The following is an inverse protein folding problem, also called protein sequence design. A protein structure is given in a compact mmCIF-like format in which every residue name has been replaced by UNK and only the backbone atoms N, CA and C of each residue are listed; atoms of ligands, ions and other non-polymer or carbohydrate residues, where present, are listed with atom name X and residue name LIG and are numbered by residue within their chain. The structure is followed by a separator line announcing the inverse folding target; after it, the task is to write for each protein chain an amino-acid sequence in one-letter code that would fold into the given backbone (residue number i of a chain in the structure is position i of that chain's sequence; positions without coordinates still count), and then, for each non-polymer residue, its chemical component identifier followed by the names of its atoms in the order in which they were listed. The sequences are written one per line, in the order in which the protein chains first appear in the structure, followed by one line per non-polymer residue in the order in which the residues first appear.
data_IF_267138093715
#
_entry.id   IF_267138093715
#
_cell.length_a   1.000
_cell.length_b   1.000
_cell.length_c   1.000
_cell.angle_alpha   90.00
_cell.angle_beta   90.00
_cell.angle_gamma   90.00
#
_symmetry.space_group_name_H-M   'P 1'
#
loop_
_entity.id
_entity.type
_entity.pdbx_description
1 polymer ?
#
# COMPACT_ATOMS: atom_id res chain seq x y z
N UNK A 1 -18.18 -44.98 13.69
CA UNK A 1 -18.64 -43.14 14.80
C UNK A 1 -17.80 -42.26 14.18
N UNK A 2 -17.04 -42.44 13.59
CA UNK A 2 -16.27 -40.84 13.12
C UNK A 2 -17.23 -40.26 12.23
N UNK A 3 -17.28 -40.96 11.08
CA UNK A 3 -18.37 -40.74 9.80
C UNK A 3 -19.57 -39.65 10.24
N UNK A 4 -20.21 -40.16 11.63
CA UNK A 4 -21.26 -39.78 11.69
C UNK A 4 -21.11 -38.29 12.72
N UNK A 5 -19.83 -38.25 13.13
CA UNK A 5 -19.77 -37.13 14.04
C UNK A 5 -19.00 -35.82 12.74
N UNK A 6 -18.96 -36.19 12.15
CA UNK A 6 -18.26 -35.61 10.59
C UNK A 6 -20.26 -34.43 9.81
N UNK A 7 -21.08 -35.94 9.68
CA UNK A 7 -21.88 -35.45 9.15
C UNK A 7 -22.69 -34.45 10.23
N UNK A 8 -22.75 -34.46 11.67
CA UNK A 8 -23.30 -33.85 12.33
C UNK A 8 -22.97 -32.40 12.15
N UNK A 9 -21.63 -31.99 12.17
CA UNK A 9 -20.82 -30.74 12.18
C UNK A 9 -20.96 -30.25 10.98
N UNK A 10 -21.39 -30.53 9.76
CA UNK A 10 -21.61 -30.27 8.58
C UNK A 10 -22.86 -29.75 8.25
N UNK A 11 -23.68 -30.40 9.34
CA UNK A 11 -25.26 -29.93 9.45
C UNK A 11 -25.42 -28.05 10.37
N UNK A 12 -24.90 -28.62 11.29
CA UNK A 12 -24.53 -27.03 12.05
C UNK A 12 -24.30 -26.18 11.43
N UNK A 13 -23.37 -26.41 10.40
CA UNK A 13 -22.52 -25.17 9.63
C UNK A 13 -23.53 -24.38 8.86
N UNK A 14 -24.54 -25.65 8.48
CA UNK A 14 -25.86 -24.88 7.42
C UNK A 14 -26.92 -24.43 7.84
N UNK A 15 -26.78 -24.23 9.07
CA UNK A 15 -27.97 -23.95 9.91
C UNK A 15 -28.05 -22.57 10.66
N UNK A 16 -26.29 -22.22 10.63
CA UNK A 16 -26.24 -20.67 11.79
C UNK A 16 -26.39 -19.61 10.51
N UNK A 17 -27.54 -19.08 10.45
CA UNK A 17 -27.88 -17.70 10.10
C UNK A 17 -27.23 -16.33 11.06
N UNK A 18 -26.42 -15.86 10.88
CA UNK A 18 -25.95 -15.00 11.73
C UNK A 18 -27.00 -13.89 11.04
N UNK A 19 -27.45 -12.72 12.34
CA UNK A 19 -27.83 -11.98 12.59
C UNK A 19 -28.31 -10.37 11.23
N UNK A 20 -29.04 -10.40 11.45
CA UNK A 20 -29.61 -8.89 10.39
C UNK A 20 -29.08 -7.58 10.87
N UNK A 21 -28.38 -7.32 10.45
CA UNK A 21 -28.12 -5.36 9.85
C UNK A 21 -28.64 -5.46 8.92
N UNK A 22 -29.82 -4.70 8.97
CA UNK A 22 -30.26 -4.53 7.02
C UNK A 22 -30.01 -3.25 6.57
N UNK A 23 -28.56 -3.42 5.52
CA UNK A 23 -28.06 -3.11 4.82
C UNK A 23 -28.38 -3.73 3.27
N UNK A 24 -29.05 -3.41 2.46
CA UNK A 24 -29.03 -4.10 1.02
C UNK A 24 -27.59 -4.36 0.27
N UNK A 25 -27.59 -5.90 0.08
CA UNK A 25 -25.94 -6.23 -0.76
C UNK A 25 -26.14 -5.45 -1.98
N UNK A 26 -25.57 -4.37 -1.79
CA UNK A 26 -24.90 -3.66 -2.73
C UNK A 26 -23.55 -3.51 -2.91
N UNK A 27 -22.88 -3.72 -3.86
CA UNK A 27 -21.47 -4.44 -4.27
C UNK A 27 -20.74 -3.63 -3.58
N UNK A 28 -19.89 -4.91 -2.69
CA UNK A 28 -18.89 -4.25 -2.02
C UNK A 28 -17.66 -3.84 -2.82
N UNK A 29 -17.99 -2.44 -2.80
CA UNK A 29 -16.72 -1.36 -3.53
C UNK A 29 -15.15 -2.46 -3.06
N UNK A 30 -14.42 -2.24 -4.15
CA UNK A 30 -13.25 -3.20 -3.94
C UNK A 30 -12.63 -2.26 -2.95
N UNK A 31 -11.78 -2.70 -1.70
CA UNK A 31 -11.57 -1.89 -1.00
C UNK A 31 -10.18 -0.99 -1.52
N UNK A 32 -10.61 0.15 -2.02
CA UNK A 32 -9.27 0.70 -3.14
C UNK A 32 -8.57 0.84 -1.93
N UNK A 33 -7.06 -0.41 -2.07
CA UNK A 33 -6.42 -0.78 -1.14
C UNK A 33 -5.02 0.20 -1.50
N UNK A 34 -4.97 1.46 -1.29
CA UNK A 34 -3.32 2.39 -2.11
C UNK A 34 -2.69 1.11 -0.84
N UNK A 35 -1.51 1.02 -1.51
CA UNK A 35 -0.15 0.66 -0.68
C UNK A 35 0.95 1.81 -1.43
N UNK A 36 1.94 2.09 -0.03
CA UNK A 36 2.78 2.25 -0.41
C UNK A 36 4.14 1.57 0.02
N UNK A 37 4.99 1.91 -0.82
CA UNK A 37 6.73 1.08 -0.57
C UNK A 37 7.40 2.24 -0.47
N UNK A 38 8.31 2.15 0.63
CA UNK A 38 9.94 2.80 0.31
C UNK A 38 10.83 2.49 -0.71
N UNK A 39 11.16 3.65 -1.40
CA UNK A 39 12.66 3.42 -2.15
C UNK A 39 13.49 4.43 -2.05
N UNK A 40 14.38 3.88 -2.36
CA UNK A 40 15.96 4.39 -1.79
C UNK A 40 16.10 5.97 -1.79
N UNK A 41 15.19 7.07 -1.95
CA UNK A 41 15.79 8.30 -2.68
C UNK A 41 14.74 9.28 -1.77
N UNK A 42 15.07 10.32 -1.48
CA UNK A 42 15.22 11.51 -0.52
C UNK A 42 15.50 12.83 -0.90
N UNK A 43 14.79 13.86 -0.66
CA UNK A 43 15.36 15.09 -1.02
C UNK A 43 15.56 15.95 0.66
N UNK A 44 15.21 15.60 1.34
CA UNK A 44 15.49 15.89 3.04
C UNK A 44 16.92 16.70 2.66
N UNK A 45 18.27 16.81 1.59
CA UNK A 45 19.48 17.88 1.94
C UNK A 45 18.61 19.32 1.08
N UNK A 46 18.04 19.00 0.23
CA UNK A 46 17.70 20.29 -0.23
C UNK A 46 15.99 19.89 -1.09
N UNK A 47 14.69 20.64 -0.74
CA UNK A 47 13.59 20.37 -0.85
C UNK A 47 13.88 20.67 -2.62
N UNK A 48 13.04 19.38 -3.32
CA UNK A 48 12.64 19.44 -5.07
C UNK A 48 13.77 18.98 -5.80
N UNK A 49 14.88 18.72 -4.69
CA UNK A 49 15.92 17.97 -5.26
C UNK A 49 16.30 16.20 -4.95
N UNK A 50 15.61 15.56 -5.73
CA UNK A 50 15.45 14.09 -5.33
C UNK A 50 16.80 13.01 -5.63
N UNK A 51 17.80 12.68 -4.61
CA UNK A 51 18.72 12.45 -4.81
C UNK A 51 18.69 10.46 -4.33
N UNK A 52 19.29 9.48 -4.77
CA UNK A 52 19.16 8.15 -4.44
C UNK A 52 20.09 8.08 -3.25
N UNK A 53 20.04 7.11 -2.62
CA UNK A 53 20.90 6.85 -1.61
C UNK A 53 22.24 6.24 -2.39
N UNK A 54 21.74 5.67 -3.12
CA UNK A 54 23.30 4.61 -3.99
C UNK A 54 24.21 6.10 -4.51
N UNK A 55 23.65 7.54 -5.46
CA UNK A 55 23.62 8.35 -6.00
C UNK A 55 23.43 8.64 -7.24
N UNK A 56 23.48 10.03 -7.40
CA UNK A 56 22.68 10.18 -8.42
C UNK A 56 21.22 10.72 -8.88
N UNK A 57 20.35 11.76 -9.47
CA UNK A 57 19.29 12.23 -9.12
C UNK A 57 18.11 11.33 -9.79
N UNK A 58 16.64 11.43 -9.25
CA UNK A 58 15.90 10.70 -9.69
C UNK A 58 15.26 11.59 -10.86
N UNK A 59 15.26 11.05 -11.68
CA UNK A 59 14.56 11.43 -12.74
C UNK A 59 12.81 10.96 -12.78
N UNK A 60 11.70 11.49 -12.66
CA UNK A 60 11.04 10.90 -12.47
C UNK A 60 9.50 11.71 -12.86
N UNK A 61 8.22 11.21 -13.66
CA UNK A 61 6.81 11.78 -13.72
C UNK A 61 6.62 11.71 -12.37
N UNK A 62 6.28 12.63 -11.53
CA UNK A 62 6.02 13.35 -10.34
C UNK A 62 3.83 13.61 -10.27
N UNK A 63 3.74 12.61 -9.27
CA UNK A 63 1.98 13.13 -9.51
C UNK A 63 2.09 14.38 -9.87
N UNK A 64 0.83 15.14 -10.31
CA UNK A 64 0.62 16.24 -10.15
C UNK A 64 0.06 17.05 -9.20
N UNK A 65 -0.20 16.44 -8.37
CA UNK A 65 -0.59 16.45 -6.60
C UNK A 65 0.65 16.49 -6.01
N UNK A 66 1.65 16.42 -5.82
CA UNK A 66 2.48 16.17 -4.69
C UNK A 66 3.15 17.89 -4.78
N UNK A 67 2.55 18.52 -4.39
CA UNK A 67 2.46 20.25 -3.93
C UNK A 67 2.37 19.51 -2.52
N UNK A 68 3.73 19.39 -1.43
CA UNK A 68 3.94 19.21 -0.08
C UNK A 68 2.69 19.38 0.42
N UNK A 69 1.97 18.88 1.21
CA UNK A 69 1.09 19.77 1.94
C UNK A 69 1.66 20.75 2.78
N UNK A 70 1.12 21.83 3.08
CA UNK A 70 2.00 23.11 3.35
C UNK A 70 1.83 22.92 5.23
N UNK A 71 3.45 22.48 5.92
CA UNK A 71 3.22 22.46 7.50
C UNK A 71 4.16 20.80 7.78
N UNK A 72 3.84 19.59 6.91
CA UNK A 72 4.39 18.49 7.12
C UNK A 72 6.05 18.28 6.46
N UNK A 73 7.27 17.96 6.85
CA UNK A 73 8.50 17.47 6.21
C UNK A 73 7.88 16.65 5.35
N UNK A 74 7.93 16.33 4.73
CA UNK A 74 7.84 14.90 3.82
C UNK A 74 8.95 13.83 2.45
N UNK A 75 10.31 14.28 3.24
CA UNK A 75 11.12 14.44 2.26
C UNK A 75 11.75 12.69 1.78
N UNK A 76 10.77 12.00 1.96
CA UNK A 76 11.48 10.39 1.69
C UNK A 76 10.05 9.83 0.83
N UNK A 77 10.87 9.17 -0.47
CA UNK A 77 9.97 8.70 -1.93
C UNK A 77 9.39 7.53 -1.38
N UNK A 78 8.46 7.32 -1.92
CA UNK A 78 7.81 6.18 -1.78
C UNK A 78 7.29 5.72 -3.42
N UNK A 79 6.70 4.52 -3.14
CA UNK A 79 5.60 4.16 -4.81
C UNK A 79 4.47 3.54 -4.43
N UNK A 80 3.43 4.52 -4.60
CA UNK A 80 2.15 4.00 -4.60
C UNK A 80 1.31 3.39 -5.85
N UNK A 81 1.09 2.08 -5.22
CA UNK A 81 0.41 1.01 -5.99
C UNK A 81 -1.13 1.49 -5.51
N UNK A 82 -1.82 1.05 -6.51
CA UNK A 82 -3.81 0.93 -6.37
C UNK A 82 -4.14 0.01 -7.38
N UNK A 83 -5.30 -0.44 -7.29
CA UNK A 83 -5.50 -1.45 -7.94
C UNK A 83 -6.21 -0.65 -9.77
N UNK A 84 -6.56 0.74 -9.17
CA UNK A 84 -7.24 1.39 -10.37
C UNK A 84 -6.28 2.74 -11.28
N UNK A 85 -5.39 2.46 -10.36
CA UNK A 85 -4.40 3.34 -10.73
C UNK A 85 -2.65 3.90 -11.18
N UNK A 86 -2.46 4.17 -12.68
CA UNK A 86 -0.81 3.32 -12.53
C UNK A 86 -0.02 3.57 -11.09
N UNK A 87 0.63 2.91 -11.26
CA UNK A 87 1.96 3.67 -9.93
C UNK A 87 2.47 4.80 -10.04
N UNK A 88 3.02 5.57 -8.79
CA UNK A 88 3.42 6.75 -9.32
C UNK A 88 4.22 7.29 -7.65
N UNK A 89 5.01 7.63 -7.79
CA UNK A 89 5.45 8.45 -6.83
C UNK A 89 4.93 9.77 -6.21
N UNK A 90 5.25 9.48 -4.62
CA UNK A 90 4.68 10.45 -3.65
C UNK A 90 5.91 10.53 -2.58
N UNK A 91 6.21 11.80 -1.94
CA UNK A 91 6.76 12.50 -0.74
C UNK A 91 6.40 11.90 -0.01
N UNK A 92 6.65 11.60 0.80
CA UNK A 92 5.81 11.12 2.37
C UNK A 92 6.81 11.01 3.35
N UNK A 93 6.24 11.21 4.54
CA UNK A 93 6.92 11.56 5.96
C UNK A 93 7.88 10.51 6.27
N UNK A 94 9.38 10.54 6.35
CA UNK A 94 10.23 9.75 6.92
C UNK A 94 9.93 8.75 8.01
N UNK A 95 9.36 9.22 8.90
CA UNK A 95 9.10 8.67 10.15
C UNK A 95 7.64 7.53 10.62
N UNK A 96 7.13 7.21 9.00
CA UNK A 96 6.52 6.16 9.35
C UNK A 96 6.80 5.00 8.72
N UNK A 97 6.62 3.84 10.00
CA UNK A 97 6.83 2.67 9.32
C UNK A 97 5.87 1.84 8.41
N UNK A 98 6.90 1.70 7.28
CA UNK A 98 6.44 1.00 5.73
C UNK A 98 7.10 -0.19 5.37
N UNK A 99 6.77 -1.05 4.53
CA UNK A 99 7.69 -1.60 4.12
C UNK A 99 8.41 -1.20 2.82
N UNK A 100 9.72 -1.98 2.46
CA UNK A 100 10.48 -1.09 1.36
C UNK A 100 11.25 -2.45 0.35
N UNK A 101 11.37 -1.35 -0.69
CA UNK A 101 12.08 -2.23 -1.76
C UNK A 101 13.48 -2.30 -2.01
N UNK A 102 14.44 -3.12 -2.32
CA UNK A 102 15.67 -3.69 -1.94
C UNK A 102 16.27 -3.57 -3.46
N UNK A 103 17.01 -2.44 -4.04
CA UNK A 103 17.81 -2.92 -5.33
C UNK A 103 18.90 -4.24 -4.80
N UNK A 104 19.58 -5.19 -6.00
CA UNK A 104 20.35 -6.13 -5.65
C UNK A 104 21.41 -5.88 -7.20
N UNK A 105 22.44 -5.47 -6.92
CA UNK A 105 23.49 -5.27 -8.00
C UNK A 105 23.98 -6.73 -8.19
N UNK A 106 23.68 -7.85 -9.34
CA UNK A 106 24.16 -9.07 -9.89
C UNK A 106 25.11 -8.97 -10.32
N UNK A 107 26.74 -8.74 -10.23
CA UNK A 107 27.58 -8.74 -10.96
C UNK A 107 28.04 -10.51 -10.87
N UNK A 108 28.07 -10.53 -12.48
CA UNK A 108 28.82 -12.19 -12.79
C UNK A 108 30.45 -11.83 -12.88
#
# INVERSE_FOLDING_TARGET
MELERQRTRLEKLKGKKEGSSSHPITDKKPCSQKIRYWLGASDEALEGEWRWVTGGTVVADWRPDNVSRQGEVQDCLTLLLSKHRPPSLDDYSCWKKRNFICQLDIHC
#
